data_IF_064293787372
#
_entry.id   IF_064293787372
#
_cell.length_a   1.000
_cell.length_b   1.000
_cell.length_c   1.000
_cell.angle_alpha   90.00
_cell.angle_beta   90.00
_cell.angle_gamma   90.00
#
_symmetry.space_group_name_H-M   'P 1'
#
loop_
_entity.id
_entity.type
_entity.pdbx_description
1 polymer ?
#
# COMPACT_ATOMS: atom_id res chain seq x y z
N UNK A 1 -8.31 8.26 14.35
CA UNK A 1 -6.66 7.84 13.62
C UNK A 1 -7.14 6.80 12.77
N UNK A 2 -6.58 6.29 11.26
CA UNK A 2 -6.57 5.28 10.82
C UNK A 2 -5.92 4.10 11.52
N UNK A 3 -6.90 3.24 12.03
CA UNK A 3 -6.68 2.35 13.17
C UNK A 3 -5.61 1.62 12.31
N UNK A 4 -4.34 0.72 12.87
CA UNK A 4 -2.99 0.72 12.19
C UNK A 4 -3.33 -0.96 11.66
N UNK A 5 -4.48 -1.41 12.69
CA UNK A 5 -4.94 -2.59 12.68
C UNK A 5 -5.66 -3.38 11.49
N UNK A 6 -6.30 -1.97 11.28
CA UNK A 6 -7.28 -2.34 9.96
C UNK A 6 -6.30 -2.00 8.82
N UNK A 7 -5.23 -0.95 8.57
CA UNK A 7 -4.39 -1.34 7.58
C UNK A 7 -3.42 -2.06 7.07
N UNK A 8 -3.29 -2.45 8.17
CA UNK A 8 -2.29 -3.72 8.26
C UNK A 8 -3.13 -5.25 7.74
N UNK A 9 -4.87 -4.87 8.29
CA UNK A 9 -5.14 -6.51 7.73
C UNK A 9 -5.66 -6.29 6.24
N UNK A 10 -5.58 -4.92 5.52
CA UNK A 10 -5.75 -4.67 4.54
C UNK A 10 -4.79 -5.07 3.57
N UNK A 11 -3.57 -4.49 4.44
CA UNK A 11 -2.44 -5.24 3.56
C UNK A 11 -2.10 -6.43 3.28
N UNK A 12 -2.53 -7.24 4.35
CA UNK A 12 -1.89 -8.67 4.19
C UNK A 12 -3.49 -9.23 3.39
N UNK A 13 -4.80 -8.63 3.25
CA UNK A 13 -5.46 -9.48 2.44
C UNK A 13 -5.45 -8.95 0.80
N UNK A 14 -4.96 -8.19 0.29
CA UNK A 14 -4.16 -7.17 -0.56
C UNK A 14 -3.01 -8.73 -1.24
N UNK A 15 -1.80 -8.91 0.03
CA UNK A 15 -0.95 -9.37 -0.36
C UNK A 15 -1.40 -10.77 -0.44
N UNK A 16 -2.05 -11.11 -0.16
CA UNK A 16 -2.74 -13.23 -0.23
C UNK A 16 -3.24 -12.86 -1.47
N UNK A 17 -4.38 -11.58 -2.26
CA UNK A 17 -4.35 -11.74 -3.07
C UNK A 17 -3.54 -11.73 -4.47
N UNK A 18 -2.58 -10.77 -4.56
CA UNK A 18 -1.47 -10.83 -5.23
C UNK A 18 -0.72 -12.24 -5.37
N UNK A 19 -0.54 -12.73 -3.91
CA UNK A 19 -0.47 -14.05 -4.38
C UNK A 19 -1.04 -15.36 -5.18
N UNK A 20 -2.38 -15.02 -5.14
CA UNK A 20 -3.20 -15.78 -5.75
C UNK A 20 -3.94 -15.69 -7.18
N UNK A 21 -2.93 -14.43 -7.54
CA UNK A 21 -3.26 -14.06 -8.88
C UNK A 21 -1.72 -14.52 -9.43
N UNK A 22 -0.74 -14.25 -9.11
CA UNK A 22 0.38 -14.79 -9.61
C UNK A 22 0.07 -16.48 -9.82
N UNK A 23 -0.07 -16.95 -8.43
CA UNK A 23 -0.61 -18.69 -8.85
C UNK A 23 -1.53 -18.87 -9.57
N UNK A 24 -3.08 -18.10 -10.18
CA UNK A 24 -3.22 -18.47 -11.19
C UNK A 24 -3.13 -18.04 -12.49
N UNK A 25 -2.34 -17.39 -12.78
CA UNK A 25 -2.25 -17.24 -13.94
C UNK A 25 -1.47 -17.60 -14.73
N UNK A 26 -0.07 -18.44 -13.83
CA UNK A 26 0.94 -19.01 -14.03
C UNK A 26 0.08 -20.33 -14.51
N UNK A 27 -0.76 -20.93 -13.51
CA UNK A 27 -1.67 -21.73 -14.16
C UNK A 27 -2.08 -22.06 -15.21
N UNK A 28 -2.69 -21.20 -15.30
CA UNK A 28 -3.80 -20.83 -16.49
C UNK A 28 -3.22 -21.20 -17.74
N UNK A 29 -1.86 -20.72 -17.79
CA UNK A 29 -0.72 -20.32 -18.85
C UNK A 29 -0.34 -21.73 -18.96
N UNK A 30 0.17 -22.11 -18.56
CA UNK A 30 0.75 -23.82 -18.56
C UNK A 30 -0.23 -24.56 -18.90
N UNK A 31 -1.29 -25.04 -18.45
CA UNK A 31 -2.87 -25.60 -18.81
C UNK A 31 -2.50 -25.07 -20.23
N UNK A 32 -2.77 -23.59 -20.89
CA UNK A 32 -2.84 -23.54 -21.88
C UNK A 32 -2.37 -23.75 -22.86
N UNK A 33 -1.03 -23.61 -22.68
CA UNK A 33 0.26 -24.14 -23.39
C UNK A 33 0.36 -25.67 -23.18
N UNK A 34 0.24 -26.65 -22.58
CA UNK A 34 -0.02 -27.91 -22.39
C UNK A 34 -0.95 -28.77 -23.56
N UNK A 35 -1.85 -27.67 -23.72
CA UNK A 35 -3.05 -28.36 -24.65
C UNK A 35 -2.61 -28.15 -25.71
N UNK A 36 -2.26 -26.92 -26.55
CA UNK A 36 -1.72 -26.50 -27.27
C UNK A 36 -0.53 -27.58 -28.09
N UNK A 37 0.63 -27.48 -26.78
CA UNK A 37 1.19 -28.80 -27.79
C UNK A 37 0.59 -29.80 -28.19
N UNK A 38 -0.23 -30.81 -27.02
CA UNK A 38 -0.97 -31.94 -27.49
C UNK A 38 -1.55 -31.74 -28.52
N UNK A 39 -2.03 -30.90 -29.25
CA UNK A 39 -2.41 -30.47 -30.37
C UNK A 39 -1.96 -30.56 -31.78
N UNK A 40 -0.29 -30.93 -31.32
CA UNK A 40 0.79 -30.94 -32.54
C UNK A 40 0.62 -30.05 -33.21
N UNK A 41 0.51 -28.65 -33.19
CA UNK A 41 0.53 -27.55 -33.70
C UNK A 41 2.17 -27.24 -34.44
N UNK A 42 3.31 -27.74 -34.33
CA UNK A 42 4.27 -27.52 -34.17
C UNK A 42 5.22 -25.79 -33.66
N UNK A 43 3.87 -25.19 -33.31
CA UNK A 43 4.36 -24.08 -32.65
C UNK A 43 5.51 -23.98 -31.54
N UNK A 44 6.48 -23.10 -31.33
CA UNK A 44 7.60 -23.06 -30.76
C UNK A 44 6.57 -22.36 -29.32
N UNK A 45 7.27 -22.89 -28.11
CA UNK A 45 7.00 -22.14 -27.08
C UNK A 45 6.98 -20.77 -26.68
N UNK A 46 7.78 -20.16 -27.51
CA UNK A 46 7.74 -18.58 -27.59
C UNK A 46 6.67 -18.29 -28.78
N UNK A 47 6.50 -18.69 -29.21
CA UNK A 47 5.02 -18.34 -30.09
C UNK A 47 3.65 -18.75 -29.50
N UNK A 48 3.57 -19.50 -28.31
CA UNK A 48 2.50 -19.95 -28.14
C UNK A 48 2.34 -18.86 -26.78
N UNK A 49 3.61 -18.26 -26.43
CA UNK A 49 3.66 -17.06 -25.29
C UNK A 49 3.03 -16.08 -26.05
N UNK A 50 3.19 -15.73 -26.84
CA UNK A 50 3.31 -14.52 -27.77
C UNK A 50 1.73 -14.23 -28.17
N UNK A 51 0.76 -15.53 -27.96
CA UNK A 51 -0.42 -15.21 -28.12
C UNK A 51 -1.29 -14.87 -27.14
N UNK A 52 -0.93 -14.79 -25.80
CA UNK A 52 -1.32 -14.20 -24.76
C UNK A 52 -1.15 -13.02 -24.72
N UNK A 53 -2.55 -12.18 -24.10
CA UNK A 53 -2.31 -10.93 -23.43
C UNK A 53 -2.41 -10.99 -22.42
N UNK A 54 -0.64 -11.06 -21.82
CA UNK A 54 -0.22 -11.11 -20.27
C UNK A 54 -1.05 -9.92 -19.37
N UNK A 55 -1.16 -8.35 -20.16
CA UNK A 55 -1.51 -7.59 -19.68
C UNK A 55 -3.46 -7.39 -19.23
N UNK A 56 -3.60 -7.95 -20.05
CA UNK A 56 -4.81 -8.29 -20.47
C UNK A 56 -5.39 -9.37 -19.01
N UNK A 57 -4.68 -10.05 -18.81
CA UNK A 57 -5.01 -11.54 -18.20
C UNK A 57 -4.48 -11.02 -16.63
N UNK A 58 -3.45 -10.20 -16.16
CA UNK A 58 -3.77 -9.70 -15.27
C UNK A 58 -4.30 -8.69 -14.38
N UNK A 59 -4.39 -7.73 -15.28
CA UNK A 59 -5.59 -6.81 -15.03
C UNK A 59 -6.60 -7.16 -14.82
N UNK A 60 -7.51 -8.08 -15.58
CA UNK A 60 -8.58 -8.75 -15.35
C UNK A 60 -8.57 -9.42 -14.10
N UNK A 61 -7.73 -10.12 -13.42
CA UNK A 61 -7.49 -10.64 -12.39
C UNK A 61 -7.49 -9.77 -11.19
N UNK A 62 -6.54 -8.53 -11.49
CA UNK A 62 -6.29 -7.46 -10.32
C UNK A 62 -7.74 -6.41 -10.05
N UNK A 63 -8.93 -6.51 -10.76
CA UNK A 63 -9.71 -5.52 -10.83
C UNK A 63 -10.15 -5.87 -9.01
N UNK A 64 -10.25 -7.23 -8.27
CA UNK A 64 -11.08 -7.05 -6.98
C UNK A 64 -9.85 -6.68 -5.82
N UNK A 65 -8.39 -6.66 -6.38
CA UNK A 65 -7.37 -6.06 -5.55
C UNK A 65 -7.35 -4.72 -5.83
N UNK A 66 -7.80 -3.85 -6.86
CA UNK A 66 -7.64 -2.45 -7.12
C UNK A 66 -9.00 -1.84 -6.31
N UNK A 67 -10.11 -2.79 -6.22
CA UNK A 67 -11.35 -2.39 -5.50
C UNK A 67 -11.32 -2.53 -3.83
N UNK A 68 -10.85 -3.46 -3.73
CA UNK A 68 -9.98 -3.65 -2.43
C UNK A 68 -9.07 -2.54 -1.71
N UNK A 69 -8.45 -2.28 -2.49
CA UNK A 69 -7.09 -0.94 -2.51
C UNK A 69 -8.30 0.32 -2.42
N UNK A 70 -8.72 0.53 -3.13
CA UNK A 70 -9.61 2.02 -3.26
C UNK A 70 -10.37 1.76 -2.22
N UNK A 71 -11.41 0.59 -1.86
CA UNK A 71 -11.99 0.82 -0.42
C UNK A 71 -11.42 1.06 0.94
N UNK A 72 -9.70 1.01 1.20
CA UNK A 72 -9.08 0.98 1.95
C UNK A 72 -8.75 2.62 2.19
N UNK A 73 -8.61 3.19 0.88
CA UNK A 73 -8.43 4.87 1.29
C UNK A 73 -9.71 5.32 1.65
N UNK A 74 -10.91 5.15 1.65
CA UNK A 74 -12.35 5.46 1.96
C UNK A 74 -12.56 5.17 3.49
N UNK A 75 -11.57 4.35 3.84
CA UNK A 75 -11.76 3.89 5.70
C UNK A 75 -10.75 4.19 5.71
N UNK A 76 -9.40 4.85 5.05
CA UNK A 76 -8.30 5.95 5.70
C UNK A 76 -9.06 7.47 6.42
N UNK A 77 -9.68 7.52 5.03
CA UNK A 77 -10.62 8.75 5.08
C UNK A 77 -11.74 8.57 6.13
N UNK A 78 -12.14 7.90 6.53
CA UNK A 78 -13.28 8.10 7.44
C UNK A 78 -12.78 8.31 9.40
N UNK A 79 -11.48 7.63 8.79
CA UNK A 79 -11.12 7.83 9.76
C UNK A 79 -9.97 8.87 10.56
N UNK A 80 -9.80 9.58 9.53
CA UNK A 80 -9.47 10.95 9.49
C UNK A 80 -10.09 12.29 10.14
N UNK A 81 -10.19 13.03 10.79
CA UNK A 81 -10.98 13.62 11.67
C UNK A 81 -11.06 15.03 10.70
N UNK A 82 -11.88 15.49 10.79
CA UNK A 82 -12.36 16.96 10.08
C UNK A 82 -11.75 16.78 8.51
N UNK A 83 -12.28 15.96 7.83
CA UNK A 83 -12.28 16.16 6.63
C UNK A 83 -13.12 17.32 5.55
N UNK A 84 -14.16 17.35 6.74
CA UNK A 84 -15.21 18.59 6.04
C UNK A 84 -14.68 19.55 5.48
N UNK A 85 -12.98 20.30 5.88
CA UNK A 85 -12.15 21.23 5.16
C UNK A 85 -11.27 20.58 4.02
N UNK A 86 -11.54 19.77 3.32
CA UNK A 86 -10.43 19.39 2.54
C UNK A 86 -11.49 18.91 1.25
N UNK A 87 -11.04 19.42 0.26
CA UNK A 87 -12.34 19.44 -0.90
C UNK A 87 -12.98 18.05 -1.42
N UNK A 88 -13.34 17.79 -1.98
CA UNK A 88 -13.56 16.35 -2.69
C UNK A 88 -12.73 15.83 -3.58
N UNK A 89 -12.28 17.07 -4.66
CA UNK A 89 -11.63 16.90 -5.86
C UNK A 89 -10.27 16.99 -5.31
N UNK A 90 -9.31 17.59 -4.22
CA UNK A 90 -8.23 17.09 -3.24
C UNK A 90 -8.22 15.58 -3.06
N UNK A 91 -9.27 15.27 -2.35
CA UNK A 91 -9.11 13.54 -1.94
C UNK A 91 -8.90 13.13 -2.67
N UNK A 92 -9.76 13.05 -4.22
CA UNK A 92 -9.89 12.27 -5.30
C UNK A 92 -8.41 12.28 -5.64
N UNK A 93 -8.00 13.31 -6.04
CA UNK A 93 -6.54 13.85 -6.28
C UNK A 93 -5.21 12.50 -6.05
N UNK A 94 -5.56 12.72 -4.10
CA UNK A 94 -4.26 12.03 -3.21
C UNK A 94 -4.67 10.98 -3.37
N UNK A 95 -6.31 9.96 -3.62
CA UNK A 95 -6.80 8.47 -3.62
C UNK A 95 -6.19 8.35 -4.91
N UNK A 96 -6.08 9.05 -6.19
CA UNK A 96 -5.38 8.66 -7.53
C UNK A 96 -3.71 8.52 -7.78
N UNK A 97 -3.10 9.63 -7.11
CA UNK A 97 -1.99 8.88 -6.77
C UNK A 97 -1.32 8.28 -6.33
N UNK A 98 -1.87 8.05 -4.94
CA UNK A 98 -1.81 6.75 -4.48
C UNK A 98 -2.25 5.19 -4.97
N UNK A 99 -3.47 5.29 -5.93
CA UNK A 99 -3.23 3.75 -6.43
C UNK A 99 -2.30 3.87 -7.81
N UNK A 100 -1.64 5.12 -8.48
CA UNK A 100 -0.99 4.79 -9.80
C UNK A 100 0.45 4.27 -9.35
N UNK A 101 0.76 4.29 -8.56
CA UNK A 101 2.34 3.43 -8.20
C UNK A 101 1.68 2.04 -7.98
N UNK A 102 0.98 1.67 -7.05
CA UNK A 102 0.28 0.23 -7.10
C UNK A 102 -0.04 -0.25 -8.29
N UNK A 103 -1.33 0.38 -9.07
CA UNK A 103 -1.41 0.19 -10.85
C UNK A 103 0.11 -0.22 -11.38
N UNK A 104 0.86 0.71 -11.55
CA UNK A 104 2.33 0.84 -12.00
C UNK A 104 2.67 -0.62 -11.92
N UNK A 105 3.05 -1.04 -10.56
CA UNK A 105 3.62 -2.45 -9.91
C UNK A 105 2.93 -3.76 -10.34
N UNK A 106 1.50 -3.55 -10.18
CA UNK A 106 0.90 -4.52 -10.95
C UNK A 106 1.02 -5.14 -12.89
N UNK A 107 0.90 -3.72 -12.93
CA UNK A 107 1.07 -3.40 -14.82
C UNK A 107 2.41 -4.64 -15.13
N UNK A 108 3.62 -4.05 -14.25
CA UNK A 108 4.92 -4.50 -14.79
C UNK A 108 4.75 -6.30 -14.49
N UNK A 109 3.92 -6.61 -13.70
CA UNK A 109 4.09 -8.31 -12.82
C UNK A 109 3.48 -8.81 -14.41
N UNK A 110 3.08 -8.57 -15.51
CA UNK A 110 2.49 -9.51 -16.40
C UNK A 110 4.05 -9.70 -17.23
N UNK A 111 4.56 -8.69 -17.60
CA UNK A 111 5.81 -9.11 -18.28
C UNK A 111 6.59 -9.58 -16.91
N UNK A 112 6.63 -9.54 -16.23
CA UNK A 112 7.50 -10.53 -15.52
C UNK A 112 7.70 -11.88 -15.33
N UNK A 113 5.72 -12.32 -15.54
CA UNK A 113 5.15 -13.93 -15.43
C UNK A 113 5.70 -14.13 -17.32
N UNK A 114 5.58 -13.51 -18.27
CA UNK A 114 5.82 -14.01 -19.58
C UNK A 114 7.27 -14.07 -19.51
N UNK A 115 7.83 -13.34 -19.21
CA UNK A 115 9.35 -13.76 -19.01
C UNK A 115 9.97 -15.11 -18.32
N UNK A 116 9.44 -15.18 -16.83
CA UNK A 116 9.70 -16.11 -16.00
C UNK A 116 9.67 -17.33 -16.18
N UNK A 117 7.49 -17.62 -17.08
CA UNK A 117 7.47 -18.57 -17.83
C UNK A 117 8.49 -19.19 -18.78
N UNK A 118 8.70 -18.19 -20.15
CA UNK A 118 9.31 -18.78 -20.92
C UNK A 118 10.50 -19.63 -20.69
N UNK A 119 11.31 -18.35 -19.42
CA UNK A 119 12.40 -18.76 -18.89
C UNK A 119 12.36 -20.35 -18.29
N UNK A 120 11.89 -20.61 -17.42
CA UNK A 120 11.49 -21.84 -16.58
C UNK A 120 10.84 -23.01 -17.28
N UNK A 121 10.26 -22.76 -17.84
CA UNK A 121 9.65 -23.88 -18.76
C UNK A 121 10.83 -23.98 -19.97
N UNK A 122 11.66 -23.53 -20.60
CA UNK A 122 12.84 -24.11 -21.29
C UNK A 122 14.13 -24.46 -20.31
N UNK A 123 14.07 -24.06 -19.10
CA UNK A 123 15.08 -24.53 -17.96
C UNK A 123 14.69 -26.07 -17.83
N UNK A 124 13.27 -26.85 -17.86
CA UNK A 124 12.37 -27.92 -17.01
C UNK A 124 12.19 -27.57 -15.95
N UNK A 125 11.47 -25.78 -14.86
CA UNK A 125 11.57 -26.23 -14.07
C UNK A 125 9.97 -26.73 -13.43
N UNK A 126 9.70 -26.88 -12.60
CA UNK A 126 8.37 -27.12 -11.66
C UNK A 126 7.52 -25.79 -12.09
N UNK A 127 6.65 -26.26 -12.06
CA UNK A 127 5.45 -24.74 -11.40
C UNK A 127 5.74 -24.16 -10.41
N UNK A 128 6.03 -24.60 -9.28
CA UNK A 128 6.22 -24.20 -8.18
C UNK A 128 7.89 -23.43 -8.38
N UNK A 129 8.83 -23.53 -8.89
CA UNK A 129 9.84 -22.96 -9.12
C UNK A 129 9.43 -21.90 -10.22
N UNK A 130 8.63 -21.59 -11.14
CA UNK A 130 8.36 -20.38 -11.81
C UNK A 130 7.73 -19.65 -10.98
N UNK A 131 6.59 -20.23 -10.53
CA UNK A 131 5.68 -19.08 -9.17
C UNK A 131 6.73 -18.48 -8.22
N UNK A 132 7.91 -19.10 -7.55
CA UNK A 132 8.97 -18.43 -6.74
C UNK A 132 9.85 -17.60 -7.21
N UNK A 133 10.29 -17.93 -8.93
CA UNK A 133 10.85 -17.19 -9.48
C UNK A 133 10.12 -15.50 -9.85
N UNK A 134 8.89 -15.80 -10.08
CA UNK A 134 8.55 -14.85 -10.12
C UNK A 134 7.97 -13.62 -9.39
N UNK A 135 7.94 -14.65 -8.09
CA UNK A 135 7.68 -13.64 -6.44
C UNK A 135 9.27 -12.93 -6.28
N UNK A 136 10.06 -13.43 -6.61
CA UNK A 136 11.72 -12.86 -6.66
C UNK A 136 11.62 -11.66 -7.37
N UNK A 137 11.67 -12.00 -8.32
CA UNK A 137 11.98 -11.13 -9.97
C UNK A 137 10.98 -9.69 -9.74
N UNK A 138 10.13 -10.17 -9.46
CA UNK A 138 8.90 -8.92 -9.62
C UNK A 138 9.14 -8.50 -8.48
N UNK A 139 9.62 -8.62 -6.99
CA UNK A 139 9.73 -8.14 -5.83
C UNK A 139 8.58 -8.33 -5.48
N UNK A 140 7.74 -9.00 -5.47
CA UNK A 140 6.06 -8.61 -5.21
C UNK A 140 6.13 -10.27 -4.20
N UNK A 141 6.58 -10.23 -2.97
CA UNK A 141 6.77 -11.16 -2.30
C UNK A 141 5.13 -10.79 -1.77
N UNK A 142 4.83 -11.51 -0.67
CA UNK A 142 4.04 -10.81 0.36
C UNK A 142 3.88 -9.92 1.16
N UNK A 143 5.74 -10.51 2.11
CA UNK A 143 6.52 -9.35 2.60
C UNK A 143 6.59 -8.11 1.95
N UNK A 144 6.67 -7.87 0.65
CA UNK A 144 7.36 -6.44 -0.05
C UNK A 144 5.60 -5.84 -0.31
N UNK A 145 4.85 -6.71 -0.58
CA UNK A 145 3.30 -6.05 -0.86
C UNK A 145 2.63 -5.42 0.52
N UNK A 146 2.96 -6.18 1.43
CA UNK A 146 2.55 -5.76 2.68
C UNK A 146 3.02 -4.25 3.05
N UNK A 147 3.87 -4.14 3.16
CA UNK A 147 5.33 -2.96 3.14
C UNK A 147 4.61 -2.00 2.09
N UNK A 148 5.07 -2.28 0.83
CA UNK A 148 4.48 -0.91 -0.08
C UNK A 148 2.88 -1.16 0.49
N UNK A 149 1.56 -1.38 0.40
CA UNK A 149 0.13 -1.22 0.55
C UNK A 149 0.35 -0.19 1.71
N UNK A 150 0.95 -0.69 2.99
CA UNK A 150 1.03 -0.24 4.35
C UNK A 150 1.51 0.89 3.97
N UNK A 151 2.88 1.39 3.74
CA UNK A 151 3.48 2.60 3.54
C UNK A 151 2.19 3.80 2.90
N UNK A 152 2.05 3.38 1.46
CA UNK A 152 1.11 3.78 0.76
C UNK A 152 -0.18 4.55 1.53
N UNK A 153 -1.00 3.60 2.29
CA UNK A 153 -1.80 4.04 3.24
C UNK A 153 -1.69 5.10 4.13
N UNK A 154 -0.44 4.61 4.51
CA UNK A 154 -0.27 6.01 5.54
C UNK A 154 0.36 7.28 4.90
N UNK A 155 1.22 7.42 3.84
CA UNK A 155 1.11 8.29 3.30
C UNK A 155 -0.18 9.36 2.28
N UNK A 156 -1.03 8.42 2.46
CA UNK A 156 -2.03 8.68 1.79
C UNK A 156 -2.71 9.51 3.08
N UNK A 157 -2.69 8.80 4.25
CA UNK A 157 -3.33 9.32 5.35
C UNK A 157 -2.71 10.71 5.87
N UNK A 158 -1.68 10.37 5.71
CA UNK A 158 -0.35 11.80 5.82
C UNK A 158 -0.40 12.99 5.20
N UNK A 159 -1.03 12.69 3.74
CA UNK A 159 -1.16 13.77 2.83
C UNK A 159 -2.48 14.51 2.81
N UNK A 160 -3.57 13.55 3.26
CA UNK A 160 -4.79 14.24 3.83
C UNK A 160 -4.73 14.89 5.03
N UNK A 161 -3.89 14.66 6.29
CA UNK A 161 -3.57 15.51 7.57
C UNK A 161 -2.48 16.98 6.83
N UNK A 162 -1.87 16.71 5.87
CA UNK A 162 -1.12 17.93 5.46
C UNK A 162 -1.74 18.90 4.91
N UNK A 163 -2.30 18.71 3.54
CA UNK A 163 -3.69 19.36 3.63
C UNK A 163 -4.35 20.57 4.37
N UNK A 164 -5.06 19.60 5.20
CA UNK A 164 -5.40 20.56 6.98
C UNK A 164 -4.60 21.00 7.66
N UNK A 165 -3.24 20.92 7.66
CA UNK A 165 -2.23 21.45 8.33
C UNK A 165 -1.64 22.79 7.43
N UNK A 166 -1.88 22.48 6.11
CA UNK A 166 -1.99 23.94 5.08
C UNK A 166 -3.38 24.71 5.45
N UNK A 167 -3.99 24.36 5.88
CA UNK A 167 -5.31 25.37 5.64
C UNK A 167 -5.62 25.94 7.34
N UNK A 168 -5.00 25.34 8.47
CA UNK A 168 -5.01 25.99 9.43
C UNK A 168 -4.26 26.92 10.00
N UNK A 169 -4.53 27.81 10.87
CA UNK A 169 -3.92 29.07 11.46
C UNK A 169 -2.64 28.53 11.69
N UNK A 170 -1.57 29.76 11.08
CA UNK A 170 -0.26 29.72 11.14
C UNK A 170 0.23 29.45 12.91
N UNK A 171 -0.04 29.35 13.54
CA UNK A 171 0.15 29.38 15.21
C UNK A 171 -0.52 27.86 15.63
N UNK A 172 -1.18 27.05 15.22
CA UNK A 172 -1.25 25.76 15.61
C UNK A 172 -0.70 25.32 15.89
N UNK A 173 -0.64 24.31 17.11
CA UNK A 173 0.44 22.95 17.03
C UNK A 173 0.48 22.13 16.44
N UNK A 174 1.43 21.08 16.94
CA UNK A 174 1.19 19.77 15.82
C UNK A 174 2.42 18.97 16.89
N UNK A 175 1.97 17.42 17.10
CA UNK A 175 2.90 16.63 17.75
C UNK A 175 2.96 15.47 16.91
N UNK A 176 4.14 15.09 16.90
CA UNK A 176 4.21 13.96 15.82
C UNK A 176 4.11 12.11 17.12
N UNK A 177 3.07 11.68 16.45
CA UNK A 177 2.86 10.22 17.56
C UNK A 177 2.49 9.50 16.81
N UNK A 178 2.55 8.05 17.55
CA UNK A 178 2.51 6.90 17.11
C UNK A 178 3.14 5.97 18.02
N UNK A 179 2.72 4.50 17.64
CA UNK A 179 3.50 3.63 18.27
C UNK A 179 5.20 3.64 18.92
N UNK A 180 5.19 3.27 20.07
CA UNK A 180 7.08 3.27 20.30
C UNK A 180 7.19 1.83 20.88
N UNK A 181 8.11 1.52 19.69
CA UNK A 181 8.39 0.01 19.86
C UNK A 181 9.98 -0.30 19.43
N UNK A 182 10.14 -1.62 19.41
CA UNK A 182 11.47 -1.94 18.92
C UNK A 182 11.88 -1.89 17.53
N UNK A 183 10.42 -1.42 16.74
CA UNK A 183 10.68 -1.07 15.37
C UNK A 183 10.65 0.32 14.99
N UNK A 184 10.06 1.18 15.78
CA UNK A 184 10.46 2.62 15.86
C UNK A 184 12.16 3.14 15.74
N UNK A 185 12.16 3.97 14.44
CA UNK A 185 13.59 4.24 14.17
C UNK A 185 14.09 5.74 14.72
N UNK A 186 15.41 5.87 14.88
CA UNK A 186 15.73 7.10 15.26
C UNK A 186 15.08 8.31 14.82
N UNK A 187 14.66 8.36 13.65
CA UNK A 187 14.00 10.13 13.20
C UNK A 187 12.58 10.24 13.71
N UNK A 188 12.26 9.17 13.53
CA UNK A 188 10.64 9.12 14.71
C UNK A 188 10.65 9.65 16.34
N UNK A 189 11.79 8.80 16.72
CA UNK A 189 12.30 9.19 18.20
C UNK A 189 12.09 10.75 18.15
N UNK A 190 13.05 11.23 17.51
CA UNK A 190 13.62 12.68 17.35
C UNK A 190 12.43 13.38 17.48
N UNK A 191 11.44 13.34 16.11
CA UNK A 191 10.26 14.04 15.88
C UNK A 191 9.39 13.61 16.83
N UNK A 192 9.07 12.73 17.84
CA UNK A 192 8.50 12.51 18.96
C UNK A 192 8.79 13.54 20.28
N UNK A 193 9.86 13.04 19.96
CA UNK A 193 10.61 14.27 21.18
C UNK A 193 10.80 15.97 20.93
N UNK A 194 10.33 16.29 20.15
CA UNK A 194 10.48 17.61 19.69
C UNK A 194 9.34 18.56 20.48
N UNK A 195 8.56 17.27 20.81
CA UNK A 195 6.98 18.11 21.25
C UNK A 195 6.37 18.59 20.42
N UNK A 196 5.64 20.25 21.19
CA UNK A 196 4.54 20.26 20.70
C UNK A 196 4.82 21.78 19.41
N UNK A 197 5.21 21.60 18.30
CA UNK A 197 5.58 22.56 16.70
C UNK A 197 4.66 22.93 15.98
N UNK A 198 4.68 24.10 15.51
CA UNK A 198 3.94 24.76 14.30
C UNK A 198 4.71 24.27 13.18
N UNK A 199 3.69 24.41 12.19
CA UNK A 199 3.34 23.50 11.15
C UNK A 199 5.23 24.46 10.26
N UNK A 200 5.99 25.37 10.52
CA UNK A 200 6.85 26.32 9.83
C UNK A 200 8.23 25.61 10.52
N UNK A 201 7.49 25.57 11.81
CA UNK A 201 9.14 24.67 12.79
C UNK A 201 9.36 23.66 12.29
N UNK A 202 8.12 22.51 11.94
CA UNK A 202 8.23 21.25 11.74
C UNK A 202 9.37 21.17 10.20
N UNK A 203 8.80 22.13 9.20
CA UNK A 203 9.56 22.38 7.74
C UNK A 203 10.63 22.61 8.39
N UNK A 204 11.33 23.46 9.04
CA UNK A 204 12.15 24.01 9.35
C UNK A 204 13.61 22.95 10.30
N UNK A 205 12.77 22.37 10.80
CA UNK A 205 13.95 21.02 11.91
C UNK A 205 14.20 19.84 10.82
N UNK A 206 12.83 19.33 9.91
CA UNK A 206 12.98 17.96 9.73
C UNK A 206 12.50 17.71 8.15
N UNK A 207 11.92 19.20 7.80
CA UNK A 207 11.64 19.35 6.11
C UNK A 207 10.38 19.14 5.60
N UNK A 208 10.10 19.33 4.37
CA UNK A 208 8.51 18.99 3.76
C UNK A 208 8.02 17.71 4.12
N UNK A 209 9.37 16.56 3.61
CA UNK A 209 9.13 15.63 3.28
C UNK A 209 8.02 14.49 4.47
N UNK A 210 8.47 14.91 5.93
CA UNK A 210 7.77 14.83 6.61
C UNK A 210 6.51 14.23 7.06
N UNK A 211 6.18 15.65 6.87
CA UNK A 211 4.62 15.65 6.43
C UNK A 211 4.19 14.82 5.79
N UNK A 212 4.72 14.21 4.80
CA UNK A 212 3.89 13.10 4.04
C UNK A 212 4.85 11.67 3.96
N UNK A 213 6.02 11.64 4.37
CA UNK A 213 6.86 10.23 4.42
C UNK A 213 6.91 9.18 5.93
N UNK A 214 6.83 10.94 6.94
CA UNK A 214 7.03 10.17 8.57
C UNK A 214 8.52 9.95 8.40
N UNK A 215 8.70 8.81 9.03
CA UNK A 215 9.86 8.65 9.34
C UNK A 215 11.02 7.46 8.23
N UNK A 216 9.92 7.48 6.98
CA UNK A 216 9.95 6.81 5.31
C UNK A 216 9.30 5.39 5.55
N UNK A 217 9.65 4.68 4.89
CA UNK A 217 9.14 3.16 4.21
C UNK A 217 8.36 2.41 5.71
N UNK A 218 6.72 2.32 5.98
CA UNK A 218 6.31 1.38 6.88
C UNK A 218 6.01 2.53 7.90
N UNK A 219 6.41 3.59 7.75
CA UNK A 219 6.34 4.28 9.04
C UNK A 219 5.14 4.59 9.57
N UNK A 220 4.56 4.42 10.96
CA UNK A 220 3.30 4.42 11.83
C UNK A 220 2.98 5.59 12.14
N UNK A 221 3.74 6.79 12.39
CA UNK A 221 4.05 7.97 12.72
C UNK A 221 3.04 8.85 12.09
N UNK A 222 2.54 9.64 13.11
CA UNK A 222 2.10 10.93 11.90
C UNK A 222 2.26 12.20 12.80
N UNK A 223 2.07 13.65 12.34
CA UNK A 223 1.90 14.62 13.13
C UNK A 223 0.02 14.77 13.02
N UNK A 224 -0.33 15.24 14.59
CA UNK A 224 -1.32 15.42 14.90
C UNK A 224 -1.63 16.87 15.69
N UNK A 225 -2.69 17.54 16.07
CA UNK A 225 -3.02 18.57 16.36
C UNK A 225 -2.45 18.18 17.91
N UNK A 226 -1.50 19.15 18.51
CA UNK A 226 -1.71 18.99 19.95
C UNK A 226 -2.67 19.14 20.78
N UNK A 227 -2.46 17.79 21.32
CA UNK A 227 -3.72 18.36 22.83
C UNK A 227 -5.06 16.85 22.96
N UNK A 228 -5.08 16.82 21.19
CA UNK A 228 -6.04 15.62 21.02
C UNK A 228 -6.24 14.62 21.29
N UNK A 229 -5.10 14.19 21.50
CA UNK A 229 -4.57 12.82 22.17
C UNK A 229 -5.42 12.37 23.69
N UNK A 230 -5.06 13.55 24.39
CA UNK A 230 -5.68 13.52 25.45
C UNK A 230 -7.18 13.66 25.77
N UNK A 231 -7.91 14.81 24.89
CA UNK A 231 -9.29 14.25 24.47
C UNK A 231 -10.40 13.51 24.15
N UNK A 232 -9.29 12.52 23.52
CA UNK A 232 -10.13 11.06 22.85
C UNK A 232 -9.77 10.13 23.89
N UNK A 233 -8.66 10.25 24.83
CA UNK A 233 -8.21 9.24 25.69
C UNK A 233 -9.34 9.17 26.96
N UNK A 234 -9.48 10.66 27.43
CA UNK A 234 -10.57 10.43 28.16
C UNK A 234 -12.10 10.76 27.70
N UNK A 235 -12.70 10.85 26.89
CA UNK A 235 -13.43 10.47 26.27
C UNK A 235 -13.53 8.82 26.14
N UNK A 236 -13.07 7.87 26.10
CA UNK A 236 -13.04 6.66 25.84
C UNK A 236 -12.83 5.96 27.41
N UNK A 237 -12.16 6.74 27.89
CA UNK A 237 -12.61 6.34 29.56
C UNK A 237 -13.64 6.78 29.79
N UNK A 238 -13.94 7.85 30.17
CA UNK A 238 -14.96 8.24 30.41
C UNK A 238 -16.58 7.29 29.92
N UNK A 239 -16.63 6.28 28.43
CA UNK A 239 -17.37 5.94 27.88
C UNK A 239 -17.68 4.52 28.44
N UNK A 240 -16.21 4.32 28.71
CA UNK A 240 -15.74 2.66 29.31
C UNK A 240 -16.24 2.66 30.68
N UNK A 241 -16.74 3.87 31.30
CA UNK A 241 -16.72 3.96 33.00
C UNK A 241 -18.17 4.31 32.74
N UNK A 242 -19.17 4.38 31.84
CA UNK A 242 -20.66 4.83 31.54
C UNK A 242 -21.42 3.74 31.48
N UNK A 243 -20.46 2.78 30.62
CA UNK A 243 -20.72 1.43 29.94
C UNK A 243 -21.03 -0.03 30.84
N UNK A 244 -20.10 0.55 32.50
CA UNK A 244 -19.94 -0.88 33.15
C UNK A 244 -20.55 -0.26 34.52
#
# INVERSE_FOLDING_TARGET
MADQSQIDRVATKIASQIDQLQNDVVIQILEAMQKTQRLGTGATMIEILDKFNFKEIVMAKAQNIIATFGSAHIQVLKDTFSIAKVSEETLLALKNFSQSTFLEQIGSLASTIKEEIARGSLAGFSRQQIIESIRETSGLTPAHIRTNVTTALNNYSRSVTKVMMDAAPKNTKYEYIGPIDDRTRDECLEMGSAGSLTLEQIRSQFGEAVLVDGGGINCRHKWEIAGQEKFFHDVRTAQAQADG
#
